data_IF_716245698816
#
_entry.id   IF_716245698816
#
_cell.length_a   1.000
_cell.length_b   1.000
_cell.length_c   1.000
_cell.angle_alpha   90.00
_cell.angle_beta   90.00
_cell.angle_gamma   90.00
#
_symmetry.space_group_name_H-M   'P 1'
#
loop_
_entity.id
_entity.type
_entity.pdbx_description
1 polymer ?
#
# COMPACT_ATOMS: atom_id res chain seq x y z
N UNK A 1 14.50 -52.28 7.77
CA UNK A 1 15.22 -51.21 9.12
C UNK A 1 16.03 -50.19 8.31
N UNK A 2 15.27 -48.84 8.00
CA UNK A 2 16.12 -47.99 8.15
C UNK A 2 14.91 -46.70 7.28
N UNK A 3 14.79 -45.53 9.09
CA UNK A 3 14.01 -44.51 8.97
C UNK A 3 14.58 -43.48 8.07
N UNK A 4 13.51 -43.04 6.98
CA UNK A 4 14.21 -41.83 6.29
C UNK A 4 13.63 -40.41 7.18
N UNK A 5 14.95 -39.37 7.23
CA UNK A 5 14.92 -37.98 8.06
C UNK A 5 13.81 -37.49 7.09
N UNK A 6 12.87 -36.41 8.01
CA UNK A 6 12.37 -35.92 7.22
C UNK A 6 12.50 -34.43 7.19
N UNK A 7 13.81 -33.68 6.41
CA UNK A 7 14.15 -32.30 6.21
C UNK A 7 13.01 -31.26 6.51
N UNK A 8 12.77 -30.70 7.65
CA UNK A 8 12.14 -29.84 7.55
C UNK A 8 12.82 -28.03 6.86
N UNK A 9 11.73 -27.74 5.89
CA UNK A 9 12.26 -26.90 5.29
C UNK A 9 11.92 -25.42 5.91
N UNK A 10 12.86 -25.12 7.04
CA UNK A 10 12.66 -23.63 7.61
C UNK A 10 11.27 -22.50 6.71
N UNK A 11 10.67 -22.15 7.17
CA UNK A 11 9.82 -20.96 6.86
C UNK A 11 10.54 -19.50 7.37
N UNK A 12 11.20 -18.71 6.70
CA UNK A 12 12.01 -17.44 7.02
C UNK A 12 11.09 -16.63 7.79
N UNK A 13 10.73 -17.10 9.05
CA UNK A 13 10.28 -16.70 10.57
C UNK A 13 10.69 -14.88 10.03
N UNK A 14 9.00 -14.30 9.83
CA UNK A 14 9.17 -12.65 9.97
C UNK A 14 9.77 -12.28 10.72
N UNK A 15 10.33 -11.05 11.09
CA UNK A 15 11.02 -10.47 12.08
C UNK A 15 10.04 -9.54 12.29
N UNK A 16 9.87 -9.71 13.47
CA UNK A 16 8.94 -8.93 14.26
C UNK A 16 9.08 -7.78 14.73
N UNK A 17 8.75 -6.45 13.57
CA UNK A 17 9.30 -5.67 14.03
C UNK A 17 8.48 -5.19 15.29
N UNK A 18 9.71 -4.17 15.89
CA UNK A 18 9.09 -4.18 17.36
C UNK A 18 7.75 -3.37 17.53
N UNK A 19 6.51 -3.72 17.97
CA UNK A 19 5.40 -2.90 18.23
C UNK A 19 5.68 -1.53 19.32
N UNK A 20 6.39 -1.57 19.69
CA UNK A 20 6.44 -0.31 20.59
C UNK A 20 7.99 0.24 20.83
N UNK A 21 7.72 2.01 20.70
CA UNK A 21 8.75 2.82 21.66
C UNK A 21 8.89 2.75 22.91
N UNK A 22 9.89 2.13 22.90
CA UNK A 22 9.99 2.34 24.83
C UNK A 22 10.65 3.06 25.57
N UNK A 23 10.42 4.07 26.75
CA UNK A 23 11.20 4.86 26.99
C UNK A 23 11.15 4.55 28.42
N UNK A 24 12.14 4.58 29.60
CA UNK A 24 12.04 4.77 31.00
C UNK A 24 12.09 5.96 31.85
N UNK A 25 11.24 6.12 32.46
CA UNK A 25 10.87 6.96 33.18
C UNK A 25 11.84 7.12 34.47
N UNK A 26 13.00 8.00 34.29
CA UNK A 26 14.01 7.77 35.32
C UNK A 26 13.70 9.42 36.45
N UNK A 27 13.17 10.77 36.09
CA UNK A 27 12.64 11.47 36.87
C UNK A 27 11.12 11.64 36.95
N UNK A 28 10.44 12.29 37.77
CA UNK A 28 8.93 12.54 37.78
C UNK A 28 9.04 13.89 36.48
N UNK A 29 7.93 13.64 36.10
CA UNK A 29 7.53 14.09 34.96
C UNK A 29 5.56 14.68 34.69
N UNK A 30 5.23 15.33 33.97
CA UNK A 30 4.47 15.14 33.17
C UNK A 30 4.46 14.55 32.07
N UNK A 31 2.96 14.07 31.60
CA UNK A 31 3.50 12.93 30.25
C UNK A 31 3.95 13.86 29.14
N UNK A 32 3.30 15.12 28.95
CA UNK A 32 3.50 15.67 27.41
C UNK A 32 4.99 16.14 27.53
N UNK A 33 5.98 16.67 29.04
CA UNK A 33 6.76 17.26 28.80
C UNK A 33 8.00 16.36 28.79
N UNK A 34 7.98 15.18 29.35
CA UNK A 34 8.04 13.82 29.24
C UNK A 34 8.53 13.41 27.67
N UNK A 35 7.28 13.24 26.57
CA UNK A 35 7.16 12.70 25.59
C UNK A 35 8.30 14.18 24.48
N UNK A 36 7.69 15.62 24.97
CA UNK A 36 8.22 16.34 24.34
C UNK A 36 9.83 16.39 24.10
N UNK A 37 10.55 16.00 25.34
CA UNK A 37 11.89 15.87 25.19
C UNK A 37 12.87 14.65 25.10
N UNK A 38 11.86 13.37 25.14
CA UNK A 38 12.20 12.26 24.54
C UNK A 38 12.23 12.08 22.94
N UNK A 39 11.27 13.00 22.17
CA UNK A 39 11.21 12.44 21.11
C UNK A 39 11.49 14.15 20.10
N UNK A 40 13.06 14.44 20.33
CA UNK A 40 13.13 15.50 19.90
C UNK A 40 12.46 16.22 18.67
N UNK A 41 12.12 17.58 18.50
CA UNK A 41 11.62 17.98 17.72
C UNK A 41 10.20 17.48 17.44
N UNK A 42 9.41 17.05 18.17
CA UNK A 42 7.89 17.00 17.71
C UNK A 42 7.08 18.11 18.73
N UNK A 43 6.54 18.45 17.70
CA UNK A 43 5.69 19.87 17.96
C UNK A 43 4.44 18.85 19.08
N UNK A 44 4.14 20.01 20.34
CA UNK A 44 3.05 19.73 20.96
C UNK A 44 1.82 19.94 20.76
N UNK A 45 1.14 20.19 19.36
CA UNK A 45 0.22 19.33 18.87
C UNK A 45 -0.15 17.88 18.34
N UNK A 46 1.41 17.15 17.98
CA UNK A 46 1.34 16.07 17.53
C UNK A 46 1.54 15.26 18.91
N UNK A 47 2.15 15.55 19.70
CA UNK A 47 1.79 14.84 20.91
C UNK A 47 0.49 14.25 21.33
N UNK A 48 -0.15 15.56 21.39
CA UNK A 48 -1.64 15.69 21.83
C UNK A 48 -2.66 14.88 20.86
N UNK A 49 -2.23 14.82 19.26
CA UNK A 49 -2.38 13.71 18.53
C UNK A 49 -2.25 12.57 18.72
N UNK A 50 -0.57 11.68 19.25
CA UNK A 50 -0.61 10.91 19.61
C UNK A 50 -1.45 10.25 20.95
N UNK A 51 -1.63 11.02 21.78
CA UNK A 51 -2.37 10.76 23.12
C UNK A 51 -4.06 10.79 22.94
N UNK A 52 -5.04 11.47 21.55
CA UNK A 52 -5.90 10.80 20.90
C UNK A 52 -6.10 9.87 20.27
N UNK A 53 -5.04 9.97 19.72
CA UNK A 53 -5.30 8.30 18.63
C UNK A 53 -5.15 6.93 19.41
N UNK A 54 -4.74 7.27 20.73
CA UNK A 54 -4.57 6.57 22.30
C UNK A 54 -3.75 5.43 21.72
N UNK A 55 -2.33 5.53 21.56
CA UNK A 55 -1.36 5.24 20.78
C UNK A 55 -0.06 5.04 21.47
N UNK A 56 -0.08 5.79 23.02
CA UNK A 56 0.78 6.23 24.16
C UNK A 56 -0.07 5.39 25.25
N UNK A 57 1.03 4.43 25.90
CA UNK A 57 0.79 3.91 26.81
C UNK A 57 1.76 3.98 28.03
N UNK A 58 1.22 3.82 29.47
CA UNK A 58 2.08 3.92 30.64
C UNK A 58 1.77 3.20 31.54
N UNK A 59 3.19 1.57 31.05
CA UNK A 59 2.91 0.22 31.95
C UNK A 59 1.45 -0.60 31.44
N UNK A 60 1.80 -0.31 29.84
CA UNK A 60 0.62 -1.21 29.27
C UNK A 60 -0.79 -0.44 29.31
N UNK A 61 -1.08 0.21 30.12
CA UNK A 61 -2.22 1.41 30.42
C UNK A 61 -2.20 2.54 29.08
N UNK A 62 -3.40 2.35 28.45
CA UNK A 62 -3.55 3.37 27.43
C UNK A 62 -3.90 4.65 27.97
N UNK A 63 -3.08 6.10 28.17
CA UNK A 63 -2.93 7.23 28.31
C UNK A 63 -3.46 8.41 27.65
N UNK A 64 -4.17 8.90 27.77
CA UNK A 64 -5.34 10.17 27.10
C UNK A 64 -4.48 10.90 27.15
N UNK A 65 -4.40 11.63 28.98
CA UNK A 65 -4.40 12.65 29.59
C UNK A 65 -3.02 13.40 29.61
N UNK A 66 -3.01 14.31 28.83
CA UNK A 66 -1.52 15.22 28.46
C UNK A 66 -0.53 15.56 29.89
N UNK A 67 -1.40 15.57 30.75
CA UNK A 67 -0.76 15.80 32.19
C UNK A 67 -0.94 14.74 33.41
N UNK A 68 -0.55 13.52 32.57
CA UNK A 68 -0.47 12.40 33.61
C UNK A 68 0.94 12.44 34.29
N UNK A 69 0.95 11.68 35.48
CA UNK A 69 1.94 12.28 36.61
C UNK A 69 2.92 11.26 36.50
N UNK A 70 3.86 10.92 35.87
CA UNK A 70 4.79 10.10 35.24
C UNK A 70 5.47 9.78 36.60
N UNK A 71 6.06 8.59 37.12
CA UNK A 71 6.88 8.40 38.23
C UNK A 71 8.05 7.81 37.82
N UNK A 72 9.28 7.53 38.29
CA UNK A 72 10.36 6.98 38.20
C UNK A 72 10.08 5.52 38.59
N UNK A 73 10.57 4.33 37.74
CA UNK A 73 10.29 3.31 37.16
C UNK A 73 9.25 2.96 36.14
N UNK A 74 8.54 3.98 35.95
CA UNK A 74 7.32 4.09 34.94
C UNK A 74 7.76 3.75 33.23
N UNK A 75 7.17 2.88 32.38
CA UNK A 75 7.46 2.94 30.73
C UNK A 75 6.55 3.50 29.95
N UNK A 76 6.99 4.39 29.79
CA UNK A 76 6.17 5.10 28.13
C UNK A 76 6.34 4.28 27.31
N UNK A 77 5.16 3.64 26.49
CA UNK A 77 5.06 3.16 25.70
C UNK A 77 4.69 3.69 24.49
N UNK A 78 5.23 3.80 23.34
CA UNK A 78 5.11 4.43 22.24
C UNK A 78 4.42 3.19 21.14
N UNK A 79 2.71 2.93 20.94
CA UNK A 79 2.38 1.98 19.90
C UNK A 79 2.91 2.56 18.34
N UNK A 80 3.63 1.67 17.58
CA UNK A 80 4.09 1.77 16.38
C UNK A 80 3.41 1.55 15.63
N UNK A 81 1.74 1.01 16.03
CA UNK A 81 0.58 0.72 15.22
C UNK A 81 -0.28 1.51 16.45
N UNK A 82 -1.14 2.31 15.61
CA UNK A 82 -2.46 2.75 16.17
C UNK A 82 -3.25 1.83 16.62
N UNK A 83 -3.50 1.57 18.30
CA UNK A 83 -4.55 0.56 18.56
C UNK A 83 -5.97 1.35 18.41
N UNK A 84 -6.39 1.24 17.02
CA UNK A 84 -7.48 2.00 16.70
C UNK A 84 -8.75 1.57 16.85
N UNK A 85 -9.86 1.84 17.36
CA UNK A 85 -11.58 1.47 16.73
C UNK A 85 -10.90 0.52 15.04
N UNK A 86 -11.32 -0.48 15.55
CA UNK A 86 -11.22 -1.82 14.59
C UNK A 86 -12.17 -0.97 13.33
N UNK A 87 -11.21 -1.00 12.31
CA UNK A 87 -12.00 0.01 10.81
C UNK A 87 -11.91 -1.73 10.34
N UNK A 88 -13.52 -1.67 9.78
CA UNK A 88 -14.25 -2.77 9.07
C UNK A 88 -14.72 -1.86 8.18
N UNK A 89 -14.70 -1.81 6.87
CA UNK A 89 -15.09 -1.92 5.99
C UNK A 89 -14.61 -3.08 4.76
N UNK A 90 -16.34 -3.23 4.25
CA UNK A 90 -16.03 -4.85 3.12
C UNK A 90 -15.16 -4.20 1.67
N UNK A 91 -14.70 -3.00 0.76
CA UNK A 91 -13.83 -2.57 0.17
C UNK A 91 -12.29 -2.33 0.55
N UNK A 92 -11.65 -1.84 1.86
CA UNK A 92 -10.97 -1.41 2.33
C UNK A 92 -10.78 -2.43 3.83
N UNK A 93 -8.90 -2.96 3.68
CA UNK A 93 -8.35 -3.47 4.77
C UNK A 93 -7.26 -2.90 5.05
N UNK A 94 -7.52 -2.14 6.96
CA UNK A 94 -6.15 -1.70 7.21
C UNK A 94 -5.06 -2.25 6.93
N UNK A 95 -4.05 -2.18 6.52
CA UNK A 95 -3.13 -2.69 6.64
C UNK A 95 -2.00 -2.10 7.98
N UNK A 96 -1.33 -1.03 7.46
CA UNK A 96 -0.80 -0.79 8.56
C UNK A 96 -0.93 1.32 9.06
N UNK A 97 -0.88 1.47 9.97
CA UNK A 97 -1.03 3.02 10.56
C UNK A 97 -0.17 3.84 11.71
N UNK A 98 0.13 4.50 11.30
CA UNK A 98 0.96 5.63 12.39
C UNK A 98 0.71 6.73 12.52
N UNK A 99 1.23 8.05 13.05
CA UNK A 99 1.04 9.19 12.92
C UNK A 99 1.00 10.02 11.87
N UNK A 100 1.81 8.88 10.79
CA UNK A 100 2.18 9.84 9.63
C UNK A 100 1.71 9.71 8.58
N UNK A 101 1.48 8.60 7.90
CA UNK A 101 0.89 7.55 7.17
C UNK A 101 -0.02 6.36 7.10
N UNK A 102 -0.99 5.45 6.48
CA UNK A 102 -1.74 4.89 6.12
C UNK A 102 -1.49 4.17 5.28
N UNK A 103 -1.41 2.67 5.45
CA UNK A 103 -1.64 1.34 3.88
C UNK A 103 -2.29 0.78 4.16
N UNK A 104 -3.11 0.55 3.01
CA UNK A 104 -4.30 -0.32 3.39
C UNK A 104 -4.35 -0.86 1.51
N UNK A 105 -5.12 -2.08 1.73
CA UNK A 105 -5.52 -2.91 0.97
C UNK A 105 -7.02 -2.11 0.21
N UNK A 106 -6.65 -1.98 -1.09
CA UNK A 106 -7.94 -1.88 -1.69
C UNK A 106 -9.05 -2.92 -2.44
N UNK A 107 -10.18 -3.12 -2.22
CA UNK A 107 -10.52 -4.06 -3.71
C UNK A 107 -10.62 -3.43 -4.61
N UNK A 108 -11.15 -4.45 -5.91
CA UNK A 108 -11.78 -3.99 -7.14
C UNK A 108 -13.14 -3.11 -7.04
N UNK A 109 -13.48 -1.93 -7.67
CA UNK A 109 -14.90 -1.47 -8.02
C UNK A 109 -14.50 -0.62 -7.15
N UNK A 110 -13.66 -0.36 -6.25
CA UNK A 110 -13.62 1.26 -5.16
C UNK A 110 -12.56 2.34 -5.96
N UNK A 111 -12.77 3.37 -6.46
CA UNK A 111 -12.29 4.59 -6.40
C UNK A 111 -11.21 4.56 -5.70
N UNK A 112 -10.08 5.14 -5.88
CA UNK A 112 -8.87 6.13 -5.29
C UNK A 112 -8.77 6.85 -4.34
N UNK A 113 -9.76 7.96 -5.03
CA UNK A 113 -9.51 9.30 -4.97
C UNK A 113 -10.54 9.51 -5.64
N UNK A 114 -12.11 10.96 -5.48
CA UNK A 114 -12.68 11.71 -5.91
C UNK A 114 -12.36 12.12 -7.54
N UNK A 115 -13.79 11.95 -7.81
CA UNK A 115 -13.65 12.02 -9.37
C UNK A 115 -14.81 13.64 -9.36
N UNK A 116 -14.93 14.40 -10.31
CA UNK A 116 -16.03 15.69 -10.59
C UNK A 116 -16.95 14.89 -10.44
N UNK A 117 -17.47 13.52 -10.95
CA UNK A 117 -18.79 13.18 -11.06
C UNK A 117 -19.06 12.28 -9.46
N UNK A 118 -18.27 11.35 -8.85
CA UNK A 118 -18.30 10.62 -7.43
C UNK A 118 -17.35 11.19 -6.29
N UNK A 119 -17.61 12.02 -5.57
CA UNK A 119 -17.05 12.55 -4.45
C UNK A 119 -16.74 11.36 -3.07
N UNK A 120 -18.24 10.86 -3.03
CA UNK A 120 -18.22 9.80 -1.92
C UNK A 120 -17.98 8.65 -2.08
N UNK A 121 -18.44 8.01 -1.91
CA UNK A 121 -17.70 5.99 -2.52
C UNK A 121 -16.34 6.05 -2.89
N UNK A 122 -15.48 6.86 -2.31
CA UNK A 122 -13.56 6.57 -2.63
C UNK A 122 -13.04 6.47 -1.78
N UNK A 123 -11.79 5.42 -1.68
CA UNK A 123 -11.16 5.01 -0.51
C UNK A 123 -10.67 6.23 0.38
N UNK A 124 -10.04 7.06 -0.67
CA UNK A 124 -9.87 8.50 0.51
C UNK A 124 -11.03 9.08 1.35
N UNK A 125 -12.26 9.29 0.71
CA UNK A 125 -13.51 9.30 1.48
C UNK A 125 -13.62 8.75 3.01
N UNK A 126 -13.49 7.50 2.30
CA UNK A 126 -14.02 6.41 3.65
C UNK A 126 -12.48 6.61 4.78
N UNK A 127 -11.87 6.41 4.60
CA UNK A 127 -10.35 7.05 5.01
C UNK A 127 -10.48 8.36 5.75
N UNK A 128 -11.15 9.20 5.43
CA UNK A 128 -10.86 10.57 5.96
C UNK A 128 -12.22 10.45 7.29
N UNK A 129 -13.21 9.78 6.79
CA UNK A 129 -14.10 9.26 8.12
C UNK A 129 -13.71 8.29 8.88
N UNK A 130 -13.10 7.86 8.59
CA UNK A 130 -12.32 6.87 9.84
C UNK A 130 -11.40 7.42 10.48
N UNK A 131 -10.03 8.47 9.92
CA UNK A 131 -9.56 9.25 10.92
C UNK A 131 -10.13 10.75 11.55
N UNK A 132 -11.42 11.16 11.24
CA UNK A 132 -12.21 12.14 11.98
C UNK A 132 -12.67 11.85 13.27
N UNK A 133 -12.81 10.05 13.42
CA UNK A 133 -13.49 9.61 14.07
C UNK A 133 -12.53 10.16 15.64
N UNK A 134 -11.69 10.22 15.53
CA UNK A 134 -9.78 10.49 16.25
C UNK A 134 -10.25 11.90 16.82
N UNK A 135 -10.30 13.18 15.81
CA UNK A 135 -9.97 14.47 15.45
C UNK A 135 -10.58 15.01 13.91
N UNK A 136 -11.94 15.30 14.53
CA UNK A 136 -12.96 16.18 13.32
C UNK A 136 -11.93 17.13 12.15
N UNK A 137 -10.60 17.23 12.55
CA UNK A 137 -9.61 18.29 11.53
C UNK A 137 -8.71 17.17 10.73
N UNK A 138 -8.96 16.22 11.25
CA UNK A 138 -8.32 14.90 10.46
C UNK A 138 -8.12 14.43 8.97
N UNK A 139 -7.94 14.53 8.38
CA UNK A 139 -7.89 13.45 6.92
C UNK A 139 -6.53 12.97 5.99
N UNK A 140 -6.81 12.26 5.07
CA UNK A 140 -6.15 11.83 4.73
C UNK A 140 -5.46 12.25 3.46
N UNK A 141 -4.52 12.32 3.02
CA UNK A 141 -3.82 13.09 1.68
C UNK A 141 -3.60 11.89 0.63
N UNK A 142 -3.46 12.26 -0.44
CA UNK A 142 -3.36 11.10 -1.43
C UNK A 142 -1.86 11.56 -2.26
N UNK A 143 -1.28 10.39 -2.36
CA UNK A 143 0.14 10.09 -2.55
C UNK A 143 0.17 9.42 -3.68
N UNK A 144 -0.30 8.04 -4.26
CA UNK A 144 -0.62 7.19 -5.39
C UNK A 144 -1.58 6.81 -5.71
N UNK A 145 -2.21 6.61 -6.45
CA UNK A 145 -3.75 6.05 -6.80
C UNK A 145 -3.20 4.64 -7.49
N UNK A 146 -4.55 3.54 -7.69
CA UNK A 146 -5.02 2.63 -8.35
C UNK A 146 -5.82 2.85 -8.86
N UNK A 147 -6.34 2.63 -10.11
CA UNK A 147 -6.80 2.47 -10.98
C UNK A 147 -8.64 2.39 -9.97
N UNK A 148 -9.43 2.02 -10.45
CA UNK A 148 -11.11 1.72 -10.13
C UNK A 148 -11.06 -0.02 -9.99
N UNK A 149 -10.57 -0.62 -10.70
CA UNK A 149 -10.74 -2.12 -11.12
C UNK A 149 -9.66 -2.85 -10.62
N UNK A 150 -8.80 -1.86 -10.39
CA UNK A 150 -7.00 -2.32 -9.63
C UNK A 150 -7.28 -2.48 -8.14
N UNK A 151 -7.29 -4.26 -7.66
CA UNK A 151 -6.92 -4.06 -6.49
C UNK A 151 -5.73 -3.70 -5.78
N UNK A 152 -5.38 -4.07 -4.14
CA UNK A 152 -4.04 -4.25 -3.59
C UNK A 152 -3.77 -2.78 -2.56
N UNK A 153 -2.56 -2.98 -2.47
CA UNK A 153 -1.64 -2.31 -1.54
C UNK A 153 -1.91 -0.85 -2.04
N UNK A 154 -2.34 0.39 -1.11
CA UNK A 154 -2.30 1.30 -1.24
C UNK A 154 -1.73 2.28 -0.06
N UNK A 155 -0.70 3.69 -0.27
CA UNK A 155 -0.77 4.14 0.48
C UNK A 155 -1.11 5.62 0.77
N UNK A 156 -1.56 6.10 1.99
CA UNK A 156 -1.75 7.51 1.95
C UNK A 156 -1.16 8.36 3.35
N UNK A 157 -1.07 9.54 2.83
CA UNK A 157 -0.36 10.66 4.40
C UNK A 157 -1.42 10.88 4.97
N UNK A 158 -0.91 11.10 6.73
CA UNK A 158 -2.04 11.61 7.50
C UNK A 158 -1.80 13.42 7.49
N UNK A 159 -1.03 14.03 6.84
CA UNK A 159 -0.79 15.39 6.87
C UNK A 159 0.20 15.37 5.60
N UNK A 160 0.05 17.31 4.95
CA UNK A 160 0.53 17.99 4.18
C UNK A 160 2.08 17.90 3.79
N UNK A 161 2.64 17.97 4.76
CA UNK A 161 4.25 17.93 5.12
C UNK A 161 4.76 16.49 4.51
N UNK A 162 3.87 15.17 4.90
CA UNK A 162 4.35 14.29 4.91
C UNK A 162 4.12 13.48 3.13
N UNK A 163 3.00 14.26 2.86
CA UNK A 163 2.49 14.16 1.56
C UNK A 163 3.49 14.82 0.55
N UNK A 164 3.75 15.82 0.82
CA UNK A 164 4.83 16.83 -0.25
C UNK A 164 6.06 15.88 -0.39
N UNK A 165 6.43 15.45 1.12
CA UNK A 165 7.68 14.36 0.97
C UNK A 165 7.40 13.27 0.33
N UNK A 166 6.48 12.47 0.69
CA UNK A 166 6.50 11.22 -0.63
C UNK A 166 6.09 11.96 -2.07
N UNK A 167 5.55 12.23 -2.61
CA UNK A 167 5.38 13.02 -3.80
C UNK A 167 6.29 13.25 -4.42
N UNK A 168 7.35 14.44 -3.57
CA UNK A 168 8.57 15.05 -4.52
C UNK A 168 9.51 13.93 -4.58
N UNK A 169 9.69 12.83 -3.13
CA UNK A 169 10.61 11.70 -3.19
C UNK A 169 10.30 10.73 -3.91
N UNK A 170 8.94 10.69 -4.74
CA UNK A 170 8.61 9.41 -4.62
C UNK A 170 9.78 8.11 -5.17
N UNK A 171 10.59 8.22 -6.10
CA UNK A 171 11.42 7.59 -6.68
C UNK A 171 12.42 6.74 -6.07
N UNK A 172 13.11 8.15 -4.51
CA UNK A 172 13.86 7.81 -3.89
C UNK A 172 13.45 7.27 -2.46
N UNK A 173 12.05 7.27 -2.29
CA UNK A 173 11.01 6.80 -1.43
C UNK A 173 10.91 5.24 -1.73
N UNK A 174 10.38 5.16 -2.55
CA UNK A 174 9.07 3.95 -3.02
C UNK A 174 10.91 3.02 -4.06
N UNK A 175 10.85 1.83 -2.83
CA UNK A 175 12.05 1.05 -3.36
C UNK A 175 11.69 -0.56 -4.39
N UNK A 176 10.32 -0.52 -3.93
CA UNK A 176 9.64 -1.78 -4.56
C UNK A 176 8.33 -1.47 -4.63
N UNK A 177 7.65 -1.72 -6.09
CA UNK A 177 5.79 -1.91 -5.95
C UNK A 177 5.84 -2.44 -7.16
N UNK A 178 5.28 -3.93 -7.09
CA UNK A 178 4.59 -5.23 -7.84
C UNK A 178 3.53 -5.57 -7.26
N UNK A 179 3.09 -5.68 -9.10
CA UNK A 179 1.67 -6.29 -9.23
C UNK A 179 1.60 -7.74 -9.82
N UNK A 180 0.62 -8.66 -9.92
CA UNK A 180 0.49 -9.42 -10.12
C UNK A 180 -0.41 -9.53 -11.32
N UNK A 181 -0.69 -10.00 -12.25
CA UNK A 181 -2.05 -10.17 -13.18
C UNK A 181 -2.02 -11.75 -14.10
N UNK A 182 -3.14 -11.97 -14.22
CA UNK A 182 -3.48 -12.63 -15.28
C UNK A 182 -3.60 -12.34 -17.14
N UNK A 183 -2.91 -12.27 -17.82
CA UNK A 183 -3.05 -12.30 -19.06
C UNK A 183 -3.34 -13.09 -19.78
N UNK A 184 -4.14 -13.10 -21.06
CA UNK A 184 -4.91 -13.77 -21.91
C UNK A 184 -3.57 -14.46 -22.54
N UNK A 185 -3.69 -15.94 -23.14
CA UNK A 185 -2.34 -16.60 -23.76
C UNK A 185 -1.01 -16.28 -22.92
N UNK A 186 -0.48 -17.33 -23.73
CA UNK A 186 0.97 -18.12 -23.35
C UNK A 186 1.75 -16.87 -23.20
N UNK A 187 2.56 -16.36 -22.40
CA UNK A 187 3.21 -15.12 -23.15
C UNK A 187 4.91 -15.97 -23.31
N UNK A 188 5.15 -15.64 -24.61
CA UNK A 188 6.40 -15.98 -25.30
C UNK A 188 7.93 -16.41 -24.36
N UNK A 189 7.67 -15.19 -24.00
CA UNK A 189 9.47 -14.88 -22.73
C UNK A 189 8.95 -15.02 -21.25
N UNK A 190 9.56 -15.29 -20.56
CA UNK A 190 9.78 -15.28 -19.36
C UNK A 190 10.02 -14.24 -18.46
N UNK A 191 10.86 -13.19 -19.65
CA UNK A 191 10.65 -12.02 -18.31
C UNK A 191 10.97 -10.68 -20.27
N UNK A 192 10.49 -9.72 -19.38
CA UNK A 192 11.13 -8.76 -20.35
C UNK A 192 10.69 -7.47 -20.18
N UNK A 193 10.91 -6.36 -20.90
CA UNK A 193 10.60 -4.82 -20.35
C UNK A 193 9.51 -4.07 -21.49
N UNK A 194 8.41 -3.67 -21.31
CA UNK A 194 8.15 -2.85 -22.25
C UNK A 194 8.37 -1.13 -22.31
N UNK A 195 8.48 -1.01 -22.85
CA UNK A 195 8.67 0.91 -22.79
C UNK A 195 7.99 1.70 -23.97
N UNK A 196 7.10 2.52 -23.83
CA UNK A 196 6.14 3.18 -24.65
C UNK A 196 5.65 4.89 -24.16
N UNK A 197 5.59 5.53 -24.84
CA UNK A 197 4.70 6.61 -24.50
C UNK A 197 3.34 6.41 -24.41
N UNK A 198 2.68 7.28 -23.47
CA UNK A 198 1.46 6.68 -22.76
C UNK A 198 0.32 7.94 -22.94
N UNK A 199 -0.67 8.26 -23.93
CA UNK A 199 -1.18 9.44 -24.33
C UNK A 199 -2.28 9.11 -23.39
N UNK A 200 -2.85 10.12 -22.77
CA UNK A 200 -4.23 10.00 -22.13
C UNK A 200 -5.41 11.00 -22.91
N UNK A 201 -6.03 10.01 -23.47
CA UNK A 201 -6.94 10.50 -24.00
C UNK A 201 -8.68 10.24 -23.91
N UNK A 202 -8.93 11.27 -22.47
CA UNK A 202 -10.36 11.41 -22.10
C UNK A 202 -10.81 9.61 -21.68
N UNK A 203 -11.03 9.05 -22.35
CA UNK A 203 -11.17 7.29 -21.80
C UNK A 203 -10.41 6.28 -22.11
N UNK A 204 -9.56 6.48 -22.89
CA UNK A 204 -8.57 5.67 -23.60
C UNK A 204 -6.93 6.02 -23.18
N UNK A 205 -6.06 5.25 -23.06
CA UNK A 205 -4.75 5.61 -22.66
C UNK A 205 -4.25 5.07 -24.00
N UNK A 206 -3.29 5.49 -24.94
CA UNK A 206 -2.91 4.79 -25.91
C UNK A 206 -1.15 4.83 -26.11
N UNK A 207 -0.75 4.00 -26.18
CA UNK A 207 0.59 3.62 -26.62
C UNK A 207 0.91 4.14 -27.89
N UNK A 208 2.39 4.86 -27.98
CA UNK A 208 3.16 5.33 -28.95
C UNK A 208 5.06 4.41 -29.13
N UNK A 209 5.33 3.76 -29.36
CA UNK A 209 6.74 3.10 -29.60
C UNK A 209 7.62 4.47 -29.83
N UNK A 210 7.38 5.48 -30.36
CA UNK A 210 8.33 7.05 -30.33
C UNK A 210 7.35 8.08 -29.87
N UNK A 211 8.02 8.78 -29.14
CA UNK A 211 7.89 10.38 -28.58
C UNK A 211 7.39 10.65 -29.64
N UNK A 212 5.82 11.12 -29.54
CA UNK A 212 5.44 11.67 -30.61
C UNK A 212 4.63 13.37 -30.11
N UNK A 213 5.46 13.67 -28.75
CA UNK A 213 5.33 15.40 -27.87
C UNK A 213 4.05 15.12 -27.30
N UNK A 214 3.49 14.31 -27.65
CA UNK A 214 1.89 14.16 -26.28
C UNK A 214 1.88 13.20 -25.60
N UNK A 215 2.61 12.22 -25.39
CA UNK A 215 3.27 10.79 -24.48
C UNK A 215 3.56 11.00 -23.62
N UNK A 216 3.52 10.61 -22.03
CA UNK A 216 4.37 10.54 -21.22
C UNK A 216 5.20 8.98 -21.04
N UNK A 217 6.83 8.94 -21.26
CA UNK A 217 7.40 7.63 -21.08
C UNK A 217 6.76 6.82 -20.18
N UNK A 218 6.82 5.71 -20.14
CA UNK A 218 6.42 4.22 -19.16
C UNK A 218 7.44 3.32 -19.47
N UNK A 219 7.41 2.37 -18.09
CA UNK A 219 8.56 1.45 -18.36
C UNK A 219 7.88 0.40 -17.33
N UNK A 220 7.67 -0.67 -18.05
CA UNK A 220 7.64 -1.98 -17.03
C UNK A 220 8.12 -3.05 -17.47
N UNK A 221 8.19 -3.61 -16.32
CA UNK A 221 9.28 -4.91 -16.06
C UNK A 221 8.36 -5.72 -16.05
N UNK A 222 8.10 -6.93 -16.91
CA UNK A 222 7.57 -8.38 -16.45
C UNK A 222 8.65 -9.57 -15.88
N UNK A 223 7.81 -10.28 -15.40
CA UNK A 223 8.37 -11.72 -15.31
C UNK A 223 7.17 -13.07 -15.49
N UNK A 224 7.06 -14.00 -16.36
CA UNK A 224 6.26 -14.72 -16.44
C UNK A 224 6.11 -16.15 -15.48
N UNK A 225 5.91 -16.15 -14.33
CA UNK A 225 5.41 -16.94 -13.44
C UNK A 225 5.08 -18.71 -13.80
N UNK A 226 4.34 -18.87 -14.42
CA UNK A 226 2.86 -19.68 -14.70
C UNK A 226 2.42 -19.66 -16.12
N UNK A 227 2.30 -20.95 -17.18
CA UNK A 227 1.50 -20.23 -18.18
C UNK A 227 0.67 -21.73 -17.79
N UNK A 228 -0.71 -21.83 -17.85
CA UNK A 228 -1.97 -22.66 -17.84
C UNK A 228 -2.96 -22.30 -18.47
N UNK A 229 -3.69 -23.65 -19.19
CA UNK A 229 -5.13 -23.27 -19.21
C UNK A 229 -5.31 -21.96 -20.23
N UNK A 230 -4.23 -21.73 -21.05
CA UNK A 230 -4.09 -20.51 -22.09
C UNK A 230 -4.26 -19.24 -21.83
N UNK A 231 -3.79 -19.25 -20.22
CA UNK A 231 -3.38 -18.07 -19.68
C UNK A 231 -1.98 -18.08 -18.77
N UNK A 232 -1.34 -16.25 -18.67
CA UNK A 232 -0.08 -16.47 -18.06
C UNK A 232 -0.03 -15.56 -16.56
N UNK A 233 0.29 -15.79 -15.81
CA UNK A 233 0.53 -15.49 -14.50
C UNK A 233 1.63 -14.60 -14.48
N UNK A 234 1.88 -13.39 -14.48
CA UNK A 234 2.65 -12.32 -14.85
C UNK A 234 2.99 -11.65 -13.46
N UNK A 235 3.88 -11.58 -12.70
CA UNK A 235 4.56 -10.46 -11.79
C UNK A 235 5.23 -9.32 -12.85
N UNK A 236 4.35 -8.02 -12.37
CA UNK A 236 5.32 -7.11 -13.24
C UNK A 236 6.00 -5.71 -11.95
N UNK A 237 6.61 -5.17 -12.57
CA UNK A 237 7.69 -4.38 -11.79
C UNK A 237 7.59 -2.53 -12.88
N UNK A 238 7.20 -1.65 -11.92
CA UNK A 238 6.90 -0.21 -12.48
C UNK A 238 7.78 0.87 -12.13
N UNK A 239 8.61 0.99 -13.09
CA UNK A 239 9.55 1.93 -12.73
C UNK A 239 8.69 3.82 -13.11
N UNK A 240 7.72 3.44 -13.77
CA UNK A 240 6.29 4.77 -14.11
C UNK A 240 5.55 3.97 -13.56
N UNK A 241 4.39 5.58 -13.00
CA UNK A 241 2.89 4.83 -12.90
C UNK A 241 2.44 5.85 -13.65
N UNK A 242 2.06 5.73 -15.06
CA UNK A 242 1.15 5.83 -15.82
C UNK A 242 -0.11 5.29 -15.70
N UNK A 243 -1.45 6.12 -15.76
CA UNK A 243 -2.34 5.47 -16.01
C UNK A 243 -2.89 4.74 -16.43
N UNK A 244 -3.24 3.73 -16.22
CA UNK A 244 -3.75 2.14 -17.48
C UNK A 244 -2.50 1.33 -17.89
N UNK A 245 -1.00 2.07 -17.32
CA UNK A 245 0.37 1.55 -17.68
C UNK A 245 0.35 0.01 -18.33
N UNK A 246 0.21 -0.99 -17.08
CA UNK A 246 -0.03 -1.98 -17.08
C UNK A 246 -0.61 -2.66 -18.09
N UNK A 247 -2.02 -2.30 -17.99
CA UNK A 247 -3.19 -2.71 -19.12
C UNK A 247 -2.90 -2.69 -20.78
N UNK A 248 -2.25 -1.36 -20.62
CA UNK A 248 -2.00 -0.59 -21.80
C UNK A 248 -0.59 -1.70 -22.24
N UNK A 249 0.27 -1.65 -21.60
CA UNK A 249 1.67 -2.87 -21.97
C UNK A 249 1.15 -4.25 -22.17
N UNK A 250 0.27 -4.76 -21.26
CA UNK A 250 0.03 -5.81 -21.46
C UNK A 250 -0.44 -5.98 -22.54
N UNK A 251 -1.84 -5.41 -23.36
CA UNK A 251 -2.43 -5.32 -24.82
C UNK A 251 -1.09 -5.56 -26.10
N UNK A 252 -0.13 -4.29 -25.62
CA UNK A 252 0.90 -3.86 -26.65
C UNK A 252 1.57 -5.21 -27.29
N UNK A 253 2.22 -5.73 -25.98
CA UNK A 253 2.51 -7.54 -25.88
C UNK A 253 1.65 -8.69 -26.77
N UNK A 254 0.40 -8.27 -27.08
CA UNK A 254 -0.29 -9.04 -27.55
C UNK A 254 -1.27 -10.12 -26.41
N UNK A 255 -0.91 -9.56 -25.19
CA UNK A 255 -1.42 -10.53 -23.77
C UNK A 255 -2.67 -9.66 -22.95
N UNK A 256 -3.64 -8.93 -23.27
CA UNK A 256 -4.51 -8.36 -22.66
C UNK A 256 -4.99 -8.64 -21.51
N UNK A 257 -4.66 -7.87 -20.18
CA UNK A 257 -5.08 -8.71 -18.69
C UNK A 257 -6.48 -9.01 -18.77
N UNK A 258 -6.65 -10.26 -18.38
CA UNK A 258 -8.01 -10.92 -18.02
C UNK A 258 -8.90 -10.17 -17.50
N UNK A 259 -10.13 -10.16 -18.28
CA UNK A 259 -11.01 -9.12 -17.52
C UNK A 259 -11.19 -7.85 -17.46
N UNK A 260 -10.55 -7.48 -18.44
CA UNK A 260 -10.32 -5.99 -19.22
C UNK A 260 -10.72 -5.71 -20.81
N UNK A 261 -12.43 -5.39 -19.79
CA UNK A 261 -13.15 -4.77 -21.00
C UNK A 261 -13.02 -3.81 -21.46
N UNK A 262 -11.57 -2.70 -21.45
CA UNK A 262 -11.68 -1.69 -21.61
C UNK A 262 -10.23 -1.55 -22.95
N UNK A 263 -9.64 -2.75 -22.75
CA UNK A 263 -8.64 -3.07 -23.33
C UNK A 263 -8.52 -4.01 -23.67
N UNK A 264 -9.22 -4.98 -24.22
CA UNK A 264 -9.62 -5.79 -25.70
C UNK A 264 -9.83 -7.99 -24.58
N UNK A 265 -9.62 -7.46 -23.26
CA UNK A 265 -9.53 -9.45 -22.91
C UNK A 265 -11.44 -9.64 -23.64
N UNK A 266 -11.45 -10.55 -24.36
CA UNK A 266 -12.57 -11.57 -24.56
C UNK A 266 -13.06 -12.00 -23.77
N UNK A 267 -12.07 -12.35 -23.18
CA UNK A 267 -12.69 -13.61 -21.19
C UNK A 267 -12.47 -12.61 -20.37
N UNK A 268 -13.59 -13.02 -19.96
CA UNK A 268 -13.49 -12.47 -18.15
C UNK A 268 -14.14 -13.71 -17.00
N UNK A 269 -13.81 -14.95 -17.12
CA UNK A 269 -13.70 -15.51 -16.21
C UNK A 269 -13.76 -15.72 -14.26
N UNK A 270 -13.18 -14.41 -14.05
CA UNK A 270 -12.80 -14.19 -12.70
C UNK A 270 -14.02 -12.88 -12.42
N UNK A 271 -14.86 -12.17 -13.06
CA UNK A 271 -15.64 -11.40 -13.39
C UNK A 271 -15.12 -9.88 -12.90
N UNK A 272 -13.99 -9.32 -13.34
CA UNK A 272 -12.71 -8.65 -12.54
C UNK A 272 -11.85 -8.57 -13.58
N UNK A 273 -11.25 -7.48 -13.06
CA UNK A 273 -9.81 -6.91 -13.69
C UNK A 273 -8.92 -7.90 -13.10
N UNK A 274 -8.00 -8.75 -13.57
CA UNK A 274 -6.92 -9.67 -12.90
C UNK A 274 -5.80 -8.61 -12.91
N UNK A 275 -5.86 -7.79 -12.26
CA UNK A 275 -4.81 -6.79 -11.58
C UNK A 275 -4.98 -6.65 -10.35
N UNK A 276 -3.28 -6.52 -9.40
CA UNK A 276 -3.13 -6.37 -8.04
C UNK A 276 -2.28 -5.99 -7.97
N UNK A 277 -2.02 -5.12 -7.13
CA UNK A 277 -0.93 -4.46 -6.12
C UNK A 277 -0.15 -5.30 -4.93
N UNK A 278 0.23 -6.22 -5.39
CA UNK A 278 0.79 -7.19 -3.78
C UNK A 278 1.51 -6.71 -3.37
N UNK A 279 2.68 -6.01 -3.57
CA UNK A 279 4.16 -5.90 -2.63
C UNK A 279 3.91 -4.29 -2.72
N UNK A 280 4.88 -3.54 -1.83
CA UNK A 280 4.51 -1.98 -1.63
C UNK A 280 5.68 -1.80 -0.91
N UNK A 281 6.88 -1.09 -1.16
CA UNK A 281 8.22 -1.16 -0.58
C UNK A 281 8.35 0.11 -0.82
N UNK A 282 8.65 0.67 0.98
CA UNK A 282 9.38 2.23 0.72
C UNK A 282 10.18 2.90 2.18
N UNK A 283 11.07 3.61 2.16
CA UNK A 283 11.20 3.98 2.78
C UNK A 283 10.38 4.99 4.09
N UNK A 284 10.38 4.77 5.01
CA UNK A 284 9.42 5.67 6.23
C UNK A 284 9.31 7.06 5.97
N UNK A 285 8.83 8.36 5.49
CA UNK A 285 8.78 9.56 5.38
C UNK A 285 9.51 10.63 6.38
N UNK A 286 9.05 9.54 7.29
CA UNK A 286 9.83 10.58 8.74
C UNK A 286 10.84 9.72 9.36
N UNK A 287 10.75 8.03 9.63
CA UNK A 287 11.84 7.67 10.36
C UNK A 287 12.72 7.11 9.64
N UNK A 288 12.64 7.02 8.30
CA UNK A 288 13.62 6.58 7.17
C UNK A 288 13.92 4.65 7.44
N UNK A 289 13.16 4.20 8.33
CA UNK A 289 12.65 2.73 8.60
C UNK A 289 12.31 2.26 7.07
N UNK A 290 13.18 0.96 6.77
CA UNK A 290 12.51 0.05 5.11
C UNK A 290 10.97 -0.33 6.05
N UNK A 291 10.14 0.10 5.41
CA UNK A 291 8.95 -0.50 5.28
C UNK A 291 8.80 -1.55 4.57
N UNK A 292 8.13 -2.40 4.39
CA UNK A 292 7.53 -4.02 3.68
C UNK A 292 6.37 -4.40 4.07
N UNK A 293 5.26 -4.28 2.48
CA UNK A 293 4.37 -4.57 2.62
C UNK A 293 3.72 -5.68 1.67
N UNK A 294 3.59 -7.23 1.89
CA UNK A 294 2.76 -7.73 1.08
C UNK A 294 1.66 -8.30 1.19
N UNK A 295 1.15 -8.92 0.16
CA UNK A 295 -0.36 -9.65 0.87
C UNK A 295 -0.25 -10.81 -0.65
N UNK A 296 -1.23 -11.61 -0.56
CA UNK A 296 -0.73 -12.59 -1.30
C UNK A 296 -1.64 -12.78 -2.47
N UNK A 297 -1.07 -13.29 -3.47
CA UNK A 297 -2.22 -13.24 -4.36
C UNK A 297 -3.63 -13.52 -4.33
N UNK A 298 -4.46 -13.28 -4.68
CA UNK A 298 -5.85 -13.32 -4.73
C UNK A 298 -5.66 -14.71 -5.37
N UNK A 299 -6.93 -15.19 -4.88
CA UNK A 299 -7.24 -16.88 -4.68
C UNK A 299 -8.07 -17.27 -5.80
N UNK A 300 -8.63 -16.54 -6.72
CA UNK A 300 -9.72 -16.27 -7.94
C UNK A 300 -7.98 -16.62 -8.56
N UNK A 301 -7.26 -15.77 -8.73
CA UNK A 301 -6.07 -16.32 -9.64
C UNK A 301 -5.54 -17.26 -9.52
N UNK A 302 -5.37 -17.95 -8.42
CA UNK A 302 -4.21 -19.32 -7.96
C UNK A 302 -5.30 -20.12 -8.55
N UNK A 303 -6.84 -20.20 -8.62
CA UNK A 303 -7.65 -20.82 -9.10
C UNK A 303 -7.41 -21.51 -10.66
N UNK A 304 -7.65 -20.33 -11.46
CA UNK A 304 -7.33 -20.06 -12.92
C UNK A 304 -6.17 -20.62 -13.06
N UNK A 305 -4.97 -20.31 -12.48
CA UNK A 305 -4.28 -21.22 -13.07
C UNK A 305 -3.83 -22.25 -12.23
N UNK A 306 -4.44 -23.06 -11.53
CA UNK A 306 -4.79 -24.61 -11.40
C UNK A 306 -4.68 -25.47 -12.22
N UNK A 307 -3.98 -26.64 -13.32
CA UNK A 307 -4.17 -27.47 -14.45
C UNK A 307 -5.92 -28.23 -13.75
N UNK A 308 -6.16 -28.17 -14.64
CA UNK A 308 -7.71 -28.97 -14.80
C UNK A 308 -7.34 -30.88 -14.71
#
# INVERSE_FOLDING_TARGET
>A
MSRGKNSDSGRPKARSVARYTIYNVTEPAELMDFLMRKMAGISRSKVKALLANRVILVDNVITTQYNFALKPGMKVQISKVMNNREFKHPMLKLVYEDAYILVVEKKEGLLSVSTEHQKERTAQHILNEYVKRSHRFNRVFVVHRLDRETSGLMMYAKDEKTQNTLRDNWHDIVTDRRYVSIVSGDMEKDYGTVESWLTDRKLYVYSSPVDNGEGKFAVTHYKTIKRANGYSLVELDLETGRKNQIRVHMLDLGHPVVGDRRYGSECDPLGRLALHAFKLCFYHPVTKELMEFETPYPTAFKGLMQKK
#
